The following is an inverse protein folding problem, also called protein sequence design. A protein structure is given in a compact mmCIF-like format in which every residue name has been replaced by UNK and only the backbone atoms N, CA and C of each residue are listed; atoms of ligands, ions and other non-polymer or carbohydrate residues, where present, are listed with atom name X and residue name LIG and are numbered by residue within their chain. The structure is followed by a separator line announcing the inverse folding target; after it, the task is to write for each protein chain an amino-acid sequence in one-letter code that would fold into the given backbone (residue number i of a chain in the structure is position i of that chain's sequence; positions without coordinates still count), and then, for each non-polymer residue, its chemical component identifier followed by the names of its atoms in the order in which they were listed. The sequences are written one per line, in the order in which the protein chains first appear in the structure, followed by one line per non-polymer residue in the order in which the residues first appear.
data_IF_394056918464
#
_entry.id   IF_394056918464
#
_cell.length_a   1.000
_cell.length_b   1.000
_cell.length_c   1.000
_cell.angle_alpha   90.00
_cell.angle_beta   90.00
_cell.angle_gamma   90.00
#
_symmetry.space_group_name_H-M   'P 1'
#
loop_
_entity.id
_entity.type
_entity.pdbx_description
1 polymer ?
#
# COMPACT_ATOMS: atom_id res chain seq x y z
N UNK A 1 20.31 -2.98 -2.16
CA UNK A 1 19.07 -4.05 -2.75
C UNK A 1 18.83 -4.46 -1.49
N UNK A 2 17.83 -3.54 -0.19
CA UNK A 2 17.81 -4.49 0.98
C UNK A 2 17.34 -6.04 0.84
N UNK A 3 17.68 -6.66 2.06
CA UNK A 3 17.87 -8.50 1.79
C UNK A 3 16.96 -8.87 3.20
N UNK A 4 16.00 -9.72 3.36
CA UNK A 4 15.93 -10.16 4.16
C UNK A 4 16.31 -10.75 5.70
N UNK A 5 17.70 -10.65 5.20
CA UNK A 5 18.79 -10.99 6.41
C UNK A 5 19.03 -9.58 7.67
N UNK A 6 18.61 -7.98 6.22
CA UNK A 6 18.59 -7.01 6.94
C UNK A 6 17.56 -6.44 8.23
N UNK A 7 16.67 -7.03 7.44
CA UNK A 7 15.18 -6.86 8.14
C UNK A 7 15.52 -7.89 9.55
N UNK A 8 16.09 -9.14 9.57
CA UNK A 8 15.72 -10.24 11.05
C UNK A 8 16.81 -9.15 11.83
N UNK A 9 17.45 -8.30 11.67
CA UNK A 9 18.63 -8.08 12.18
C UNK A 9 17.84 -6.32 13.34
N UNK A 10 16.88 -6.41 12.79
CA UNK A 10 16.43 -4.88 12.91
C UNK A 10 15.27 -4.94 13.92
N UNK A 11 14.84 -4.67 15.05
CA UNK A 11 13.73 -4.48 15.86
C UNK A 11 12.97 -3.44 15.28
N UNK A 12 12.30 -3.81 13.93
CA UNK A 12 11.30 -3.31 13.56
C UNK A 12 9.70 -2.93 14.00
N UNK A 13 9.17 -1.86 14.09
CA UNK A 13 7.84 -1.73 14.43
C UNK A 13 6.95 -1.58 13.62
N UNK A 14 5.75 -2.28 14.07
CA UNK A 14 4.79 -2.43 13.71
C UNK A 14 3.52 -1.19 13.51
N UNK A 15 2.52 -1.52 12.90
CA UNK A 15 1.60 -0.43 13.19
C UNK A 15 0.98 -0.33 14.38
N UNK A 16 0.95 -1.25 15.34
CA UNK A 16 0.99 -1.14 17.21
C UNK A 16 1.91 -0.53 17.41
N UNK A 17 2.93 0.16 17.42
CA UNK A 17 4.05 0.62 17.05
C UNK A 17 5.07 -0.42 18.37
N UNK A 18 4.77 -1.83 18.10
CA UNK A 18 5.56 -2.56 19.30
C UNK A 18 6.36 -3.80 17.96
N UNK A 19 7.60 -4.19 18.64
CA UNK A 19 8.08 -5.06 17.56
C UNK A 19 7.18 -6.01 17.34
N UNK A 20 7.12 -6.57 16.18
CA UNK A 20 6.53 -7.16 15.11
C UNK A 20 8.03 -8.65 14.12
N UNK A 21 7.15 -9.61 14.27
CA UNK A 21 8.47 -10.59 13.20
C UNK A 21 7.45 -10.73 11.34
N UNK A 22 8.64 -9.23 11.42
CA UNK A 22 8.04 -8.60 9.77
C UNK A 22 7.80 -9.52 8.92
N UNK A 23 9.11 -10.79 8.91
CA UNK A 23 9.73 -11.88 7.68
C UNK A 23 8.45 -13.07 7.67
N UNK A 24 7.68 -13.10 8.89
CA UNK A 24 6.80 -14.06 9.14
C UNK A 24 5.46 -13.23 8.38
N UNK A 25 5.18 -12.52 9.13
CA UNK A 25 3.99 -11.70 8.17
C UNK A 25 4.44 -11.71 6.83
N UNK A 26 5.53 -10.99 5.90
CA UNK A 26 5.62 -10.54 4.82
C UNK A 26 5.71 -12.02 3.84
N UNK A 27 6.15 -12.73 3.72
CA UNK A 27 6.27 -14.56 3.71
C UNK A 27 5.30 -14.72 3.65
N UNK A 28 4.20 -14.40 4.50
CA UNK A 28 2.58 -15.23 4.09
C UNK A 28 1.67 -14.87 3.09
N UNK A 29 2.40 -13.30 2.90
CA UNK A 29 1.97 -12.84 1.98
C UNK A 29 2.56 -13.15 0.15
N UNK A 30 4.00 -13.26 0.53
CA UNK A 30 4.90 -13.72 -0.87
C UNK A 30 4.13 -15.23 -1.68
N UNK A 31 4.04 -15.98 -0.46
CA UNK A 31 3.88 -17.36 -0.41
C UNK A 31 2.10 -17.72 -0.94
N UNK A 32 1.50 -16.50 -0.75
CA UNK A 32 -0.25 -16.86 -0.91
C UNK A 32 -0.63 -15.70 -1.03
N UNK A 33 -0.45 -14.76 -2.70
CA UNK A 33 -0.69 -13.05 -2.34
C UNK A 33 -2.14 -13.56 -2.72
N UNK A 34 -2.90 -14.36 -2.84
CA UNK A 34 -4.35 -14.38 -3.47
C UNK A 34 -5.44 -14.43 -2.58
N UNK A 35 -4.69 -15.00 -0.75
CA UNK A 35 -5.16 -15.50 0.52
C UNK A 35 -5.33 -14.03 1.21
N UNK A 36 -6.74 -14.14 1.34
CA UNK A 36 -7.60 -12.84 2.24
C UNK A 36 -6.68 -13.12 3.33
N UNK A 37 -6.73 -14.41 4.25
CA UNK A 37 -6.19 -14.11 5.66
C UNK A 37 -4.45 -13.53 5.35
N UNK A 38 -3.65 -14.07 4.74
CA UNK A 38 -2.44 -13.12 3.96
C UNK A 38 -2.38 -12.02 4.68
N UNK A 39 -3.31 -10.87 3.90
CA UNK A 39 -3.38 -9.82 3.88
C UNK A 39 -4.16 -9.17 5.02
N UNK A 40 -5.09 -9.81 5.46
CA UNK A 40 -5.50 -9.06 6.59
C UNK A 40 -4.73 -9.15 8.27
N UNK A 41 -3.64 -10.04 7.86
CA UNK A 41 -2.14 -10.43 8.94
C UNK A 41 -1.60 -9.47 8.55
N UNK A 42 -1.01 -9.25 7.68
CA UNK A 42 -0.60 -8.05 6.70
C UNK A 42 -0.53 -6.62 7.24
N UNK A 43 -2.06 -6.48 7.46
CA UNK A 43 -2.92 -4.99 7.37
C UNK A 43 -3.24 -5.21 9.27
N UNK A 44 -3.32 -6.35 9.68
CA UNK A 44 -3.89 -5.74 11.06
C UNK A 44 -2.61 -5.54 11.90
N UNK A 45 -1.22 -6.30 11.63
CA UNK A 45 0.49 -5.98 12.00
C UNK A 45 1.23 -4.82 11.90
N UNK A 46 1.13 -4.68 10.56
CA UNK A 46 1.81 -3.39 9.48
C UNK A 46 0.56 -2.18 9.58
N UNK A 47 -0.66 -1.57 9.89
CA UNK A 47 -1.19 -1.06 9.92
C UNK A 47 -2.68 -0.73 10.68
N UNK A 48 -2.10 -0.47 11.49
CA UNK A 48 -3.28 0.20 12.40
C UNK A 48 -4.24 1.02 13.00
N UNK A 49 -5.69 1.30 12.35
CA UNK A 49 -6.01 2.74 12.55
C UNK A 49 -4.96 4.14 11.66
N UNK A 50 -4.34 3.70 10.85
CA UNK A 50 -3.55 5.19 10.17
C UNK A 50 -2.23 5.07 10.96
N UNK A 51 -2.19 4.58 11.79
CA UNK A 51 -0.73 4.37 12.20
C UNK A 51 0.32 3.28 11.92
N UNK A 52 1.82 3.43 11.39
CA UNK A 52 2.51 2.52 10.53
C UNK A 52 3.66 3.00 11.24
N UNK A 53 4.81 1.25 11.53
CA UNK A 53 5.96 1.81 12.21
C UNK A 53 6.93 1.47 10.48
N UNK A 54 7.97 1.25 11.10
CA UNK A 54 9.47 1.00 9.95
C UNK A 54 9.59 0.20 9.24
N UNK A 55 8.80 -1.26 10.03
CA UNK A 55 8.22 -2.35 9.73
C UNK A 55 7.31 -2.14 8.39
N UNK A 56 6.27 -1.41 8.51
CA UNK A 56 5.33 -1.28 7.50
C UNK A 56 6.07 -0.71 6.11
N UNK A 57 6.67 0.46 6.33
CA UNK A 57 7.88 0.88 5.30
C UNK A 57 8.38 -0.11 4.60
N UNK A 58 8.82 -1.37 4.91
CA UNK A 58 10.69 -2.09 5.28
C UNK A 58 9.76 -2.96 4.12
N UNK A 59 8.72 -3.54 4.53
CA UNK A 59 7.96 -4.84 3.37
C UNK A 59 7.57 -4.11 1.88
N UNK A 60 7.67 -3.03 1.67
CA UNK A 60 6.91 -2.04 0.52
C UNK A 60 8.01 -2.69 -0.97
N UNK A 61 9.34 -2.36 -0.81
CA UNK A 61 10.44 -3.43 -1.72
C UNK A 61 10.31 -4.46 -2.10
N UNK A 62 10.04 -5.63 -1.21
CA UNK A 62 10.20 -7.10 -1.38
C UNK A 62 7.86 -7.50 -2.08
N UNK A 63 7.47 -6.64 -1.24
CA UNK A 63 5.88 -6.80 -2.04
C UNK A 63 6.16 -6.10 -3.67
N UNK A 64 6.21 -4.96 -3.97
CA UNK A 64 6.47 -4.54 -5.25
C UNK A 64 7.72 -5.93 -5.95
N UNK A 65 8.58 -6.04 -5.80
CA UNK A 65 9.09 -6.85 -6.30
C UNK A 65 8.78 -8.17 -6.87
N UNK A 66 8.07 -8.65 -6.06
CA UNK A 66 8.03 -10.05 -6.04
C UNK A 66 6.45 -10.19 -6.99
N UNK A 67 5.43 -9.15 -6.35
CA UNK A 67 3.88 -9.43 -6.74
C UNK A 67 4.46 -8.37 -8.36
N UNK A 68 4.92 -7.72 -8.96
CA UNK A 68 4.99 -7.24 -9.82
C UNK A 68 5.86 -8.58 -11.24
N UNK A 69 6.81 -9.37 -10.55
CA UNK A 69 7.62 -10.42 -11.11
C UNK A 69 6.12 -11.44 -11.59
N UNK A 70 5.14 -12.03 -10.77
CA UNK A 70 4.43 -12.56 -10.98
C UNK A 70 3.03 -12.49 -11.34
N UNK A 71 2.72 -10.60 -11.90
CA UNK A 71 1.62 -10.38 -12.51
C UNK A 71 0.88 -10.30 -11.37
N UNK A 72 0.83 -9.97 -10.45
CA UNK A 72 -0.13 -9.86 -9.67
C UNK A 72 -1.19 -8.82 -9.93
N UNK A 73 -2.36 -9.12 -9.86
CA UNK A 73 -3.81 -8.45 -10.19
C UNK A 73 -4.53 -7.76 -9.22
N UNK A 74 -4.52 -8.06 -7.85
CA UNK A 74 -5.35 -8.29 -6.82
C UNK A 74 -5.49 -6.67 -6.41
N UNK A 75 -6.25 -6.15 -5.47
CA UNK A 75 -6.35 -4.93 -4.98
C UNK A 75 -5.77 -4.83 -4.14
N UNK A 76 -5.66 -5.81 -3.04
CA UNK A 76 -4.45 -5.39 -2.07
C UNK A 76 -3.30 -4.98 -2.15
N UNK A 77 -2.43 -4.84 -2.91
CA UNK A 77 -0.98 -4.44 -3.42
C UNK A 77 -1.30 -3.25 -3.58
N UNK A 78 -1.98 -2.24 -3.94
CA UNK A 78 -2.56 -1.14 -4.58
C UNK A 78 -2.93 -0.58 -3.04
N UNK A 79 -3.96 -0.95 -2.61
CA UNK A 79 -4.55 -0.79 -1.53
C UNK A 79 -3.91 -0.36 0.21
N UNK A 80 -2.89 -1.33 0.28
CA UNK A 80 -2.14 -0.94 1.23
C UNK A 80 -1.27 -0.42 1.06
N UNK A 81 -0.26 -0.01 0.35
CA UNK A 81 0.90 0.63 -0.72
C UNK A 81 0.28 1.75 -0.97
N UNK A 82 -0.65 2.17 -0.94
CA UNK A 82 -1.71 3.77 -1.15
C UNK A 82 -1.70 4.11 0.28
N UNK A 83 -2.17 3.46 0.87
CA UNK A 83 -2.52 3.71 2.65
C UNK A 83 -1.42 4.08 3.10
N UNK A 84 -0.35 3.01 3.19
CA UNK A 84 1.19 3.27 3.70
C UNK A 84 1.42 5.08 2.90
N UNK A 85 1.51 5.16 1.38
CA UNK A 85 1.89 6.35 1.31
C UNK A 85 1.43 7.81 1.78
N UNK A 86 -0.07 7.41 2.27
CA UNK A 86 -0.63 8.35 2.69
C UNK A 86 -0.40 8.83 4.51
N UNK A 87 -0.09 7.63 4.94
CA UNK A 87 0.00 7.80 6.44
C UNK A 87 1.32 7.97 6.80
N UNK A 88 2.63 7.62 5.96
CA UNK A 88 3.43 8.22 5.96
C UNK A 88 4.05 9.30 6.07
N UNK A 89 4.56 9.84 7.25
CA UNK A 89 5.29 11.16 7.74
C UNK A 89 3.82 11.92 8.48
N UNK A 90 2.44 11.63 9.04
CA UNK A 90 1.24 12.19 9.44
C UNK A 90 1.46 11.93 10.72
N UNK A 91 1.57 12.50 11.36
CA UNK A 91 1.16 12.11 13.01
C UNK A 91 2.76 11.92 13.95
N UNK A 92 2.33 11.09 14.46
CA UNK A 92 3.55 10.32 14.77
C UNK A 92 4.22 9.24 13.94
N UNK A 93 3.48 8.85 12.74
CA UNK A 93 3.65 7.81 11.56
C UNK A 93 5.72 8.46 11.20
N UNK A 94 6.16 6.97 11.19
CA UNK A 94 7.66 7.62 10.59
C UNK A 94 7.93 8.07 8.99
N UNK A 95 8.66 8.74 8.86
CA UNK A 95 9.36 9.11 7.15
C UNK A 95 9.94 7.90 7.00
N UNK A 96 10.44 7.96 5.39
CA UNK A 96 11.10 6.81 5.19
C UNK A 96 12.59 6.95 5.93
N UNK A 97 12.99 6.09 6.51
CA UNK A 97 14.55 6.07 7.03
C UNK A 97 15.62 5.89 6.19
N UNK A 98 16.86 6.77 6.01
CA UNK A 98 17.85 6.85 5.13
C UNK A 98 18.34 5.27 4.75
N UNK A 99 18.37 4.19 5.43
CA UNK A 99 18.99 2.72 4.89
C UNK A 99 17.80 2.42 3.80
N UNK A 100 16.37 2.80 4.24
CA UNK A 100 15.15 2.09 2.92
C UNK A 100 14.96 2.75 2.02
N UNK A 101 15.42 4.08 2.04
CA UNK A 101 14.96 5.32 1.03
C UNK A 101 15.60 4.74 -0.23
N UNK A 102 16.79 4.39 -0.96
CA UNK A 102 17.12 3.93 -2.47
C UNK A 102 16.09 2.84 -2.81
N UNK A 103 16.05 1.32 -2.09
CA UNK A 103 14.89 0.31 -2.29
C UNK A 103 13.91 0.95 -2.03
N UNK A 104 13.42 1.96 -1.32
CA UNK A 104 11.72 2.31 -1.56
C UNK A 104 12.01 3.16 -2.59
N UNK A 105 12.29 4.28 -2.78
CA UNK A 105 12.07 4.97 -4.01
C UNK A 105 12.13 4.35 -5.74
N UNK A 106 12.88 2.86 -5.84
CA UNK A 106 13.17 1.98 -6.66
C UNK A 106 12.09 1.42 -6.92
N UNK A 107 11.03 0.65 -5.92
CA UNK A 107 9.48 -0.17 -5.67
C UNK A 107 8.69 1.08 -6.39
N UNK A 108 8.54 2.32 -5.82
CA UNK A 108 7.88 3.35 -6.51
C UNK A 108 7.58 3.24 -7.62
N UNK A 109 8.95 3.45 -8.06
CA UNK A 109 9.07 3.80 -9.89
C UNK A 109 8.92 2.44 -10.41
N UNK A 110 9.15 1.40 -9.99
CA UNK A 110 8.61 -0.13 -10.34
C UNK A 110 6.93 -0.30 -10.48
N UNK A 111 6.43 0.20 -9.14
CA UNK A 111 4.97 0.08 -9.22
C UNK A 111 4.21 1.17 -9.94
N UNK A 112 5.08 2.21 -10.40
CA UNK A 112 4.31 3.21 -11.05
C UNK A 112 4.56 3.19 -13.04
N UNK A 113 5.79 2.14 -13.28
CA UNK A 113 5.77 1.63 -14.64
C UNK A 113 4.91 0.29 -14.78
N UNK A 114 4.55 -0.28 -13.47
CA UNK A 114 3.85 -1.40 -13.60
C UNK A 114 2.31 -1.17 -13.38
N UNK A 115 1.92 -0.23 -12.84
CA UNK A 115 0.48 0.57 -13.31
C UNK A 115 0.28 0.73 -14.18
N UNK A 116 1.27 1.63 -15.17
CA UNK A 116 0.54 1.87 -16.86
C UNK A 116 0.57 0.90 -17.75
N UNK A 117 1.21 -0.24 -17.30
CA UNK A 117 0.59 -1.63 -18.22
C UNK A 117 -0.34 -2.64 -17.65
N UNK A 118 -0.66 -2.21 -15.96
CA UNK A 118 -2.45 -2.71 -15.90
C UNK A 118 -3.23 -2.43 -15.76
N UNK A 119 -3.50 -0.87 -16.24
CA UNK A 119 -4.62 0.04 -17.00
C UNK A 119 -5.06 -0.55 -17.94
N UNK A 120 -4.78 -1.22 -19.27
CA UNK A 120 -5.56 -1.69 -20.09
C UNK A 120 -6.16 -2.89 -19.91
N UNK A 121 -5.58 -3.55 -18.94
CA UNK A 121 -6.03 -5.30 -18.80
C UNK A 121 -6.73 -5.63 -17.07
N UNK A 122 -6.71 -4.36 -16.90
CA UNK A 122 -7.71 -4.29 -15.27
C UNK A 122 -9.17 -3.93 -15.35
N UNK A 123 -10.13 -4.89 -15.19
CA UNK A 123 -11.47 -5.31 -15.20
C UNK A 123 -12.08 -5.02 -13.89
N UNK A 124 -11.47 -4.97 -12.86
CA UNK A 124 -11.82 -5.17 -11.37
C UNK A 124 -12.20 -3.35 -11.08
N UNK A 125 -13.02 -2.87 -10.95
CA UNK A 125 -12.97 -1.40 -10.45
C UNK A 125 -12.55 -0.79 -9.62
N UNK A 126 -12.73 -1.82 -8.40
CA UNK A 126 -11.61 -1.71 -7.28
C UNK A 126 -10.84 -1.60 -7.54
N UNK A 127 -9.68 -2.67 -8.20
CA UNK A 127 -8.63 -2.74 -8.32
C UNK A 127 -7.88 -1.09 -9.34
N UNK A 128 -8.81 -1.45 -10.65
CA UNK A 128 -8.71 -0.36 -10.96
C UNK A 128 -8.64 1.46 -10.35
N UNK A 129 -9.70 1.74 -9.05
CA UNK A 129 -9.85 2.66 -8.44
C UNK A 129 -8.14 3.34 -7.65
N UNK A 130 -8.08 1.88 -7.19
CA UNK A 130 -6.87 2.11 -6.56
C UNK A 130 -5.82 2.22 -7.35
N UNK A 131 -5.06 1.73 -8.66
CA UNK A 131 -4.27 2.11 -9.37
C UNK A 131 -4.48 3.12 -9.73
N UNK A 132 -5.60 4.23 -10.07
CA UNK A 132 -5.86 5.47 -10.33
C UNK A 132 -5.48 6.28 -9.25
N UNK A 133 -5.94 6.13 -7.91
CA UNK A 133 -5.26 6.64 -7.08
C UNK A 133 -3.90 7.00 -6.17
N UNK A 134 -3.26 5.65 -6.41
CA UNK A 134 -1.85 5.81 -6.34
C UNK A 134 -1.13 6.22 -7.79
N UNK A 135 -1.28 6.43 -8.70
CA UNK A 135 -1.02 7.34 -10.03
C UNK A 135 -1.18 8.69 -9.79
N UNK A 136 -2.37 9.39 -9.07
CA UNK A 136 -2.53 10.64 -9.03
C UNK A 136 -1.51 11.17 -7.59
N UNK A 137 -1.53 10.35 -6.30
CA UNK A 137 -0.74 10.66 -5.78
C UNK A 137 0.55 10.36 -5.95
N UNK A 138 1.20 9.86 -6.38
CA UNK A 138 2.40 9.93 -7.67
C UNK A 138 3.01 11.15 -7.95
N UNK A 139 1.77 11.77 -8.40
CA UNK A 139 1.80 12.78 -9.75
C UNK A 139 1.75 14.49 -8.99
N UNK A 140 1.29 13.86 -7.43
CA UNK A 140 1.10 15.17 -6.70
C UNK A 140 0.07 15.72 -6.71
N UNK A 141 -1.19 14.80 -7.06
CA UNK A 141 -2.34 15.33 -6.77
C UNK A 141 -2.74 14.57 -5.39
N UNK A 142 -2.79 14.88 -4.30
CA UNK A 142 -2.97 14.21 -3.61
C UNK A 142 -4.35 14.08 -2.77
N UNK A 143 -5.10 15.23 -2.98
CA UNK A 143 -6.65 14.95 -2.52
C UNK A 143 -7.44 13.84 -3.22
N UNK A 144 -7.34 14.08 -4.25
CA UNK A 144 -8.06 12.88 -5.36
C UNK A 144 -7.53 11.32 -5.31
N UNK A 145 -6.19 11.46 -5.29
CA UNK A 145 -5.14 10.66 -4.81
C UNK A 145 -5.58 9.63 -3.24
N UNK A 146 -5.88 10.55 -2.71
CA UNK A 146 -6.26 9.88 -1.53
C UNK A 146 -7.95 9.58 -1.59
N UNK A 147 -8.42 10.92 -2.00
CA UNK A 147 -9.69 9.99 -1.91
C UNK A 147 -10.46 8.39 -2.67
N UNK A 148 -9.33 8.55 -4.10
CA UNK A 148 -10.00 7.04 -4.67
C UNK A 148 -8.98 5.92 -3.79
N UNK A 149 -8.45 5.98 -2.90
CA UNK A 149 -7.57 5.41 -1.34
C UNK A 149 -8.05 4.57 -0.44
N UNK A 150 -8.83 6.14 0.04
CA UNK A 150 -9.44 5.81 1.52
C UNK A 150 -10.81 5.89 1.26
N UNK A 151 -11.60 6.59 0.65
CA UNK A 151 -13.14 6.62 0.40
C UNK A 151 -13.61 5.25 -0.40
N UNK A 152 -14.65 4.49 0.08
CA UNK A 152 -15.12 3.41 -0.36
C UNK A 152 -16.25 3.82 -1.42
N UNK A 153 -16.92 3.45 -2.36
CA UNK A 153 -17.66 3.84 -3.09
C UNK A 153 -19.49 4.63 -2.33
N UNK A 154 -19.50 3.94 -1.82
CA UNK A 154 -21.01 4.51 -0.94
C UNK A 154 -20.46 5.71 -0.45
N UNK A 155 -19.39 6.08 0.17
CA UNK A 155 -19.11 6.98 1.10
C UNK A 155 -18.74 8.40 0.10
N UNK A 156 -18.56 8.00 -1.40
CA UNK A 156 -18.56 8.76 -2.62
C UNK A 156 -19.94 9.20 -3.33
N UNK A 157 -20.57 8.04 -3.12
CA UNK A 157 -22.25 8.39 -3.58
C UNK A 157 -22.75 9.07 -2.57
N UNK A 158 -22.69 8.75 -1.10
CA UNK A 158 -23.50 9.43 -0.04
C UNK A 158 -23.22 11.06 -0.09
N UNK A 159 -21.58 11.10 -0.29
CA UNK A 159 -21.14 12.54 -0.55
C UNK A 159 -21.67 13.84 -1.82
N UNK A 160 -21.90 12.95 -2.73
CA UNK A 160 -22.38 13.34 -4.11
C UNK A 160 -23.92 13.19 -3.64
N UNK A 161 -24.51 12.96 -3.21
CA UNK A 161 -25.76 12.99 -3.15
C UNK A 161 -26.33 14.12 -2.06
N UNK A 162 -25.16 14.52 -0.95
CA UNK A 162 -25.57 15.30 -0.21
C UNK A 162 -25.10 17.06 -0.45
N UNK A 163 -24.36 16.96 -1.40
CA UNK A 163 -24.21 17.96 -2.55
C UNK A 163 -25.19 18.12 -3.74
N UNK A 164 -26.08 17.30 -3.56
CA UNK A 164 -27.28 17.74 -4.97
C UNK A 164 -26.38 17.29 -6.21
N UNK A 165 -25.61 16.40 -6.45
CA UNK A 165 -24.91 16.55 -7.46
C UNK A 165 -25.38 14.76 -8.18
N UNK A 166 -25.70 14.02 -7.22
CA UNK A 166 -26.50 13.05 -7.53
C UNK A 166 -28.06 13.48 -7.82
N UNK A 167 -28.81 13.61 -9.28
CA UNK A 167 -30.12 13.62 -8.93
C UNK A 167 -30.85 11.75 -8.91
N UNK A 168 -31.73 11.42 -8.25
CA UNK A 168 -32.47 10.34 -8.09
C UNK A 168 -33.00 10.38 -9.18
#
# INVERSE_FOLDING_TARGET
MLTLDDLRKRQLLGGYRIPCDVIAILSGVLDRPYDRAAWDALWQELYHQGDIGEASLSVIPFLVRSLVEVSYDGPDLWAYIGSIQIAKGQRENPNVPEWLLEDYLTAMELLLKYSYMRIPVTTSPETMRYIFGFILWMKNDKTFGQALIELTPDVIEEALESYGVLCS
#
